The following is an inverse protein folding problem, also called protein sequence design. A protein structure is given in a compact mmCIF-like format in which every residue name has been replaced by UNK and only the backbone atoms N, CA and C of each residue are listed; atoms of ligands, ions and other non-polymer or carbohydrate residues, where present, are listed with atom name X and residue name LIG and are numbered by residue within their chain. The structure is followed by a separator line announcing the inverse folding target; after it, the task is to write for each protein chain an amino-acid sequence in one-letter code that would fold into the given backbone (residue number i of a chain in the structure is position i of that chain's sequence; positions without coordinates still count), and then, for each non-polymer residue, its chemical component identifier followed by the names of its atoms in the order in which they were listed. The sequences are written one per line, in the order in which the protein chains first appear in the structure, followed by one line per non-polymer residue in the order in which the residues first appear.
data_IF_055303852680
#
_entry.id   IF_055303852680
#
_cell.length_a   1.000
_cell.length_b   1.000
_cell.length_c   1.000
_cell.angle_alpha   90.00
_cell.angle_beta   90.00
_cell.angle_gamma   90.00
#
_symmetry.space_group_name_H-M   'P 1'
#
loop_
_entity.id
_entity.type
_entity.pdbx_description
1 polymer ?
#
# COMPACT_ATOMS: atom_id res chain seq x y z
N UNK A 1 -17.87 15.12 -17.73
CA UNK A 1 -17.22 16.31 -17.14
C UNK A 1 -16.68 16.07 -15.63
N UNK A 2 -15.40 15.91 -15.24
CA UNK A 2 -14.81 15.94 -13.96
C UNK A 2 -15.79 17.20 -13.31
N UNK A 3 -16.33 17.09 -12.04
CA UNK A 3 -16.53 18.17 -11.39
C UNK A 3 -15.36 19.36 -11.04
N UNK A 4 -15.98 20.57 -11.38
CA UNK A 4 -14.90 21.82 -10.71
C UNK A 4 -14.45 21.07 -9.48
N UNK A 5 -13.43 21.59 -8.95
CA UNK A 5 -12.41 21.62 -7.92
C UNK A 5 -12.42 23.01 -7.43
N UNK A 6 -13.91 23.71 -7.16
CA UNK A 6 -13.53 25.03 -6.50
C UNK A 6 -12.18 24.76 -5.33
N UNK A 7 -11.48 25.58 -5.66
CA UNK A 7 -10.45 25.25 -4.73
C UNK A 7 -10.53 25.58 -3.29
N UNK A 8 -10.71 24.93 -2.13
CA UNK A 8 -10.95 25.28 -1.06
C UNK A 8 -10.02 26.50 -0.78
N UNK A 9 -10.33 27.60 -0.11
CA UNK A 9 -9.54 28.75 0.47
C UNK A 9 -8.38 28.35 0.77
N UNK A 10 -7.06 28.88 0.40
CA UNK A 10 -6.17 28.40 0.89
C UNK A 10 -6.29 28.48 2.86
N UNK A 11 -6.53 29.19 3.15
CA UNK A 11 -6.88 29.04 4.46
C UNK A 11 -7.12 27.88 5.19
N UNK A 12 -8.28 27.47 4.70
CA UNK A 12 -8.52 25.54 4.58
C UNK A 12 -7.92 24.82 5.10
N UNK A 13 -7.07 24.93 3.64
CA UNK A 13 -5.56 23.88 3.87
C UNK A 13 -4.81 23.75 5.19
N UNK A 14 -4.52 25.16 5.67
CA UNK A 14 -3.54 25.36 7.03
C UNK A 14 -3.98 24.90 7.74
N UNK A 15 -5.38 25.14 7.97
CA UNK A 15 -6.69 24.62 9.07
C UNK A 15 -6.82 22.91 9.45
N UNK A 16 -6.71 22.03 8.24
CA UNK A 16 -6.63 20.99 8.27
C UNK A 16 -5.58 20.37 8.50
N UNK A 17 -4.01 20.76 7.93
CA UNK A 17 -2.97 20.69 8.25
C UNK A 17 -2.43 20.66 9.99
N UNK A 18 -3.19 21.65 10.05
CA UNK A 18 -2.91 21.80 11.80
C UNK A 18 -3.93 21.16 12.72
N UNK A 19 -5.23 20.35 11.93
CA UNK A 19 -5.61 19.66 12.92
C UNK A 19 -5.39 18.75 13.38
N UNK A 20 -5.79 18.50 14.55
CA UNK A 20 -5.10 16.46 15.06
C UNK A 20 -5.18 15.26 14.80
N UNK A 21 -6.82 15.77 14.15
CA UNK A 21 -7.41 14.14 13.68
C UNK A 21 -6.53 14.10 12.06
N UNK A 22 -5.65 15.11 11.33
CA UNK A 22 -4.99 14.79 10.03
C UNK A 22 -4.11 14.16 10.75
N UNK A 23 -3.20 14.38 11.69
CA UNK A 23 -1.91 14.15 11.67
C UNK A 23 -2.13 12.75 12.54
N UNK A 24 -3.25 12.32 13.16
CA UNK A 24 -3.42 10.65 13.12
C UNK A 24 -4.13 9.85 12.09
N UNK A 25 -4.93 10.44 10.83
CA UNK A 25 -5.22 9.91 9.67
C UNK A 25 -3.59 9.85 9.09
N UNK A 26 -2.85 10.45 8.88
CA UNK A 26 -1.33 9.94 8.29
C UNK A 26 -0.68 9.21 9.25
N UNK A 27 -0.94 9.35 10.27
CA UNK A 27 -0.10 8.37 11.42
C UNK A 27 -0.87 6.73 10.83
N UNK A 28 -1.91 6.71 10.45
CA UNK A 28 -2.75 5.37 10.35
C UNK A 28 -2.36 4.99 8.53
N UNK A 29 -2.63 6.08 8.31
CA UNK A 29 -2.23 5.88 6.85
C UNK A 29 -0.59 4.75 6.64
N UNK A 30 -0.02 5.26 7.60
CA UNK A 30 1.65 5.36 7.37
C UNK A 30 1.99 4.07 7.93
N UNK A 31 1.39 3.45 8.95
CA UNK A 31 1.58 2.46 9.90
C UNK A 31 1.11 1.05 9.31
N UNK A 32 0.56 1.37 7.93
CA UNK A 32 0.33 0.30 6.80
C UNK A 32 1.26 0.34 6.10
N UNK A 33 1.34 1.73 5.20
CA UNK A 33 2.02 1.95 4.14
C UNK A 33 3.56 1.19 4.27
N UNK A 34 4.44 1.84 4.61
CA UNK A 34 5.21 1.49 5.08
C UNK A 34 5.90 -0.13 5.88
N UNK A 35 5.25 -0.47 6.14
CA UNK A 35 5.68 -1.86 6.41
C UNK A 35 5.35 -2.41 5.47
N UNK A 36 3.93 -2.56 4.66
CA UNK A 36 3.48 -3.30 3.41
C UNK A 36 4.37 -3.38 1.95
N UNK A 37 5.46 -1.59 2.33
CA UNK A 37 6.79 -1.38 1.26
C UNK A 37 7.57 -2.21 1.30
N UNK A 38 7.78 -2.12 2.41
CA UNK A 38 9.59 -3.59 3.21
C UNK A 38 9.32 -4.28 2.63
N UNK A 39 8.05 -5.09 2.95
CA UNK A 39 7.97 -6.75 2.74
C UNK A 39 7.76 -6.59 1.33
N UNK A 40 6.94 -5.10 0.63
CA UNK A 40 7.16 -6.15 -1.15
C UNK A 40 8.58 -5.79 -1.63
N UNK A 41 9.20 -4.66 -1.03
CA UNK A 41 10.27 -4.83 -1.41
C UNK A 41 11.62 -5.93 -1.59
N UNK A 42 11.57 -6.29 -0.17
CA UNK A 42 11.88 -7.47 0.58
C UNK A 42 11.55 -8.65 -0.44
N UNK A 43 10.54 -8.93 -0.75
CA UNK A 43 9.41 -10.40 -1.15
C UNK A 43 10.31 -9.87 -2.68
N UNK A 44 9.93 -9.07 -3.34
CA UNK A 44 10.47 -8.95 -5.07
C UNK A 44 11.74 -9.13 -5.49
N UNK A 45 12.70 -8.40 -4.24
CA UNK A 45 14.47 -8.95 -4.80
C UNK A 45 14.54 -10.54 -3.87
N UNK A 46 13.73 -10.59 -3.24
CA UNK A 46 14.15 -11.98 -2.98
C UNK A 46 14.33 -13.00 -3.90
N UNK A 47 13.44 -12.68 -5.57
CA UNK A 47 13.65 -13.63 -6.34
C UNK A 47 14.89 -13.43 -7.02
N UNK A 48 15.48 -12.57 -7.77
CA UNK A 48 17.27 -12.41 -8.25
C UNK A 48 18.40 -12.80 -7.04
N UNK A 49 18.04 -12.17 -6.23
CA UNK A 49 18.71 -13.07 -5.10
C UNK A 49 18.91 -14.22 -4.45
N UNK A 50 17.60 -15.05 -5.03
CA UNK A 50 17.71 -16.22 -4.75
C UNK A 50 18.25 -17.27 -5.71
N UNK A 51 17.98 -16.53 -6.72
CA UNK A 51 18.53 -16.87 -8.50
C UNK A 51 20.07 -17.03 -8.40
N UNK A 52 20.44 -16.14 -8.22
CA UNK A 52 22.07 -15.59 -8.28
C UNK A 52 22.99 -16.27 -7.24
N UNK A 53 22.32 -16.36 -5.72
CA UNK A 53 22.95 -17.17 -4.93
C UNK A 53 22.64 -18.64 -4.81
N UNK A 54 21.03 -19.33 -4.79
CA UNK A 54 21.02 -20.28 -5.03
C UNK A 54 20.34 -20.94 -5.91
N UNK A 55 21.28 -21.05 -7.29
CA UNK A 55 20.58 -21.65 -8.46
C UNK A 55 20.22 -22.82 -8.33
N UNK A 56 21.22 -23.48 -7.95
CA UNK A 56 20.64 -24.96 -7.93
C UNK A 56 19.16 -25.54 -7.09
N UNK A 57 18.50 -24.66 -6.22
CA UNK A 57 17.42 -24.30 -5.39
C UNK A 57 16.18 -23.95 -6.77
N UNK A 58 16.55 -23.10 -7.39
CA UNK A 58 15.68 -22.21 -8.16
C UNK A 58 15.65 -22.73 -9.41
N UNK A 59 16.24 -24.05 -9.57
CA UNK A 59 16.24 -24.33 -11.20
C UNK A 59 15.83 -26.29 -10.96
N UNK A 60 15.54 -26.23 -9.80
CA UNK A 60 15.04 -27.45 -9.10
C UNK A 60 13.57 -27.45 -9.50
N UNK A 61 13.13 -28.51 -10.42
CA UNK A 61 11.47 -28.76 -11.14
C UNK A 61 11.09 -28.85 -9.65
N UNK A 62 9.93 -28.33 -10.19
CA UNK A 62 8.43 -28.57 -8.83
C UNK A 62 7.04 -29.62 -9.73
N UNK A 63 7.09 -29.11 -10.95
CA UNK A 63 6.15 -30.27 -11.84
C UNK A 63 6.76 -29.83 -13.16
N UNK A 64 6.94 -31.17 -14.05
CA UNK A 64 7.30 -30.93 -15.61
C UNK A 64 8.20 -30.26 -15.41
N UNK A 65 8.32 -29.43 -16.20
CA UNK A 65 9.17 -28.08 -16.60
C UNK A 65 9.73 -26.45 -15.78
N UNK A 66 8.35 -26.46 -14.70
CA UNK A 66 8.03 -25.57 -13.82
C UNK A 66 9.17 -25.78 -12.35
N UNK A 67 10.02 -24.76 -12.34
CA UNK A 67 10.72 -25.03 -11.27
C UNK A 67 10.56 -24.04 -10.24
N UNK A 68 11.43 -23.83 -9.12
CA UNK A 68 10.79 -23.30 -8.24
C UNK A 68 10.88 -21.78 -8.68
N UNK A 69 11.90 -21.12 -9.26
CA UNK A 69 11.74 -20.03 -9.60
C UNK A 69 10.70 -19.47 -10.82
N UNK A 70 9.90 -20.45 -11.76
CA UNK A 70 8.58 -19.94 -11.91
C UNK A 70 7.53 -19.92 -10.75
N UNK A 71 7.67 -20.49 -10.02
CA UNK A 71 6.54 -20.80 -8.71
C UNK A 71 6.59 -19.96 -7.90
N UNK A 72 7.93 -18.93 -7.64
CA UNK A 72 7.98 -18.19 -6.94
C UNK A 72 7.68 -17.00 -7.67
N UNK A 73 8.25 -16.42 -9.39
CA UNK A 73 7.52 -15.27 -9.77
C UNK A 73 6.16 -15.56 -9.89
N UNK A 74 5.55 -16.77 -9.89
CA UNK A 74 3.42 -16.29 -10.10
C UNK A 74 3.07 -15.90 -8.89
N UNK A 75 3.91 -16.40 -7.82
CA UNK A 75 3.56 -15.76 -6.13
C UNK A 75 3.66 -14.52 -5.96
N UNK A 76 4.70 -13.52 -6.74
CA UNK A 76 4.57 -12.18 -6.54
C UNK A 76 2.84 -11.62 -7.23
N UNK A 77 2.35 -12.46 -8.31
CA UNK A 77 1.28 -11.86 -8.38
C UNK A 77 0.15 -11.73 -7.36
N UNK A 78 0.26 -13.27 -6.98
CA UNK A 78 -0.99 -13.72 -5.69
C UNK A 78 -0.34 -12.36 -4.61
N UNK A 79 0.72 -12.55 -4.60
CA UNK A 79 1.32 -10.93 -3.55
C UNK A 79 0.63 -10.06 -4.01
N UNK A 80 0.92 -9.58 -4.75
CA UNK A 80 0.34 -8.07 -5.26
C UNK A 80 -1.03 -7.97 -4.94
N UNK A 81 -2.10 -8.69 -5.10
CA UNK A 81 -3.07 -8.82 -5.33
C UNK A 81 -3.65 -8.87 -3.50
N UNK A 82 -3.01 -9.59 -2.53
CA UNK A 82 -3.16 -9.90 -1.50
C UNK A 82 -2.97 -8.05 -1.00
N UNK A 83 -1.58 -7.66 -1.50
CA UNK A 83 -1.35 -6.45 -0.43
C UNK A 83 -2.41 -5.39 -0.96
N UNK A 84 -2.72 -5.77 -2.36
CA UNK A 84 -4.22 -4.70 -2.86
C UNK A 84 -5.30 -5.14 -1.92
N UNK A 85 -6.32 -6.30 -1.91
CA UNK A 85 -7.11 -6.47 -1.46
C UNK A 85 -7.10 -5.72 0.18
N UNK A 86 -5.61 -5.99 0.72
CA UNK A 86 -5.20 -5.60 2.47
C UNK A 86 -5.60 -3.90 2.45
N UNK A 87 -5.16 -3.40 1.46
CA UNK A 87 -5.08 -1.77 1.28
C UNK A 87 -6.50 -1.40 1.18
N UNK A 88 -7.24 -2.25 0.20
CA UNK A 88 -8.87 -1.77 -0.38
C UNK A 88 -9.64 -1.92 1.51
N UNK A 89 -8.73 -2.71 1.75
CA UNK A 89 -9.55 -2.94 3.57
C UNK A 89 -9.57 -1.72 4.37
N UNK A 90 -8.05 -1.15 4.43
CA UNK A 90 -7.61 -0.02 5.05
C UNK A 90 -7.84 1.06 4.72
N UNK A 91 -7.96 1.35 3.38
CA UNK A 91 -8.68 2.42 2.61
C UNK A 91 -9.96 2.75 3.22
N UNK A 92 -10.77 1.73 3.29
CA UNK A 92 -12.40 2.28 4.15
C UNK A 92 -12.49 2.28 5.33
N UNK A 93 -11.66 2.03 6.16
CA UNK A 93 -11.30 2.84 7.94
C UNK A 93 -10.75 4.52 7.64
N UNK A 94 -9.83 4.63 6.80
CA UNK A 94 -8.93 5.68 6.17
C UNK A 94 -10.12 6.87 5.62
N UNK A 95 -10.89 6.38 4.43
CA UNK A 95 -12.16 6.91 4.11
C UNK A 95 -13.26 7.79 5.25
N UNK A 96 -13.16 6.67 6.32
CA UNK A 96 -14.51 7.20 7.18
C UNK A 96 -13.61 8.57 8.31
N UNK A 97 -12.72 8.28 8.81
CA UNK A 97 -11.65 8.88 9.38
C UNK A 97 -11.61 10.53 8.81
N UNK A 98 -11.22 10.11 7.44
CA UNK A 98 -11.22 11.81 6.54
C UNK A 98 -12.82 12.66 6.07
N UNK A 99 -13.79 11.64 5.89
CA UNK A 99 -14.98 12.30 6.43
C UNK A 99 -15.15 13.04 7.72
N UNK A 100 -15.01 12.62 8.87
CA UNK A 100 -15.15 12.91 9.94
C UNK A 100 -14.30 14.06 10.11
N UNK A 101 -12.94 14.19 9.82
CA UNK A 101 -12.21 15.26 10.10
C UNK A 101 -12.99 16.33 8.93
N UNK A 102 -13.20 16.44 7.86
CA UNK A 102 -13.89 17.36 6.81
C UNK A 102 -15.14 17.63 7.65
N UNK A 103 -16.10 17.14 8.26
CA UNK A 103 -16.89 17.31 9.44
C UNK A 103 -16.59 18.00 10.31
N UNK A 104 -15.59 18.32 11.19
CA UNK A 104 -15.03 19.02 12.09
C UNK A 104 -14.66 20.38 11.77
N UNK A 105 -13.75 20.59 10.45
CA UNK A 105 -13.02 21.65 9.90
C UNK A 105 -14.21 22.36 9.72
N UNK A 106 -15.53 22.07 9.11
CA UNK A 106 -16.17 22.56 8.20
C UNK A 106 -17.14 22.99 9.09
N UNK A 107 -17.71 22.87 10.49
CA UNK A 107 -18.59 23.26 11.45
C UNK A 107 -17.90 24.31 12.57
N UNK A 108 -16.68 24.75 12.34
CA UNK A 108 -16.05 25.46 13.20
C UNK A 108 -15.42 26.42 12.60
#
# INVERSE_FOLDING_TARGET
MPAETNPIPSGQWEKIAQHPGFAELKRAKLRFIIPATIFFMVYYMALPVLVGFFPELMKKPVWGKVNWAYLFALSQFVMTWVICGLYVRAARRWDKMNAELLNSVIKD
#
